data_IF_009389227829
#
_entry.id   IF_009389227829
#
_cell.length_a   1.000
_cell.length_b   1.000
_cell.length_c   1.000
_cell.angle_alpha   90.00
_cell.angle_beta   90.00
_cell.angle_gamma   90.00
#
_symmetry.space_group_name_H-M   'P 1'
#
loop_
_entity.id
_entity.type
_entity.pdbx_description
1 polymer ?
#
# COMPACT_ATOMS: atom_id res chain seq x y z
N UNK A 1 40.40 -4.75 49.82
CA UNK A 1 40.56 -4.17 48.11
C UNK A 1 40.41 -5.20 47.31
N UNK A 2 40.13 -6.25 48.15
CA UNK A 2 39.97 -7.15 46.66
C UNK A 2 38.37 -7.67 46.59
N UNK A 3 37.51 -7.24 47.08
CA UNK A 3 35.73 -7.60 46.74
C UNK A 3 35.49 -6.90 45.46
N UNK A 4 35.70 -5.71 45.09
CA UNK A 4 35.91 -4.43 44.14
C UNK A 4 36.53 -5.35 42.71
N UNK A 5 37.93 -5.68 42.92
CA UNK A 5 38.46 -6.57 42.09
C UNK A 5 37.80 -7.52 41.21
N UNK A 6 37.00 -8.22 42.33
CA UNK A 6 36.63 -9.42 41.96
C UNK A 6 34.79 -9.47 41.22
N UNK A 7 34.38 -8.31 41.96
CA UNK A 7 33.17 -8.44 41.26
C UNK A 7 33.39 -7.56 39.90
N UNK A 8 34.22 -6.64 39.40
CA UNK A 8 34.59 -6.37 38.14
C UNK A 8 34.86 -7.24 37.23
N UNK A 9 35.98 -8.08 37.46
CA UNK A 9 36.13 -9.90 36.54
C UNK A 9 34.63 -10.26 36.34
N UNK A 10 33.75 -10.27 37.35
CA UNK A 10 32.42 -11.26 37.13
C UNK A 10 31.62 -10.36 36.06
N UNK A 11 31.57 -8.80 36.51
CA UNK A 11 30.49 -8.37 35.24
C UNK A 11 31.42 -8.10 33.90
N UNK A 12 33.14 -8.07 33.72
CA UNK A 12 33.78 -8.29 32.64
C UNK A 12 33.18 -9.68 31.84
N UNK A 13 33.17 -10.86 32.54
CA UNK A 13 32.75 -12.19 32.47
C UNK A 13 31.62 -11.70 31.20
N UNK A 14 30.31 -11.32 32.11
CA UNK A 14 29.04 -11.44 32.09
C UNK A 14 28.89 -10.69 30.50
N UNK A 15 29.66 -9.72 29.93
CA UNK A 15 29.51 -8.57 29.08
C UNK A 15 30.06 -9.17 28.03
N UNK A 16 31.17 -9.85 28.09
CA UNK A 16 31.55 -11.36 27.08
C UNK A 16 30.57 -12.35 26.79
N UNK A 17 29.82 -12.71 27.76
CA UNK A 17 29.15 -13.73 27.56
C UNK A 17 28.35 -13.05 26.58
N UNK A 18 27.28 -12.00 26.93
CA UNK A 18 26.25 -11.32 26.21
C UNK A 18 26.49 -11.09 25.05
N UNK A 19 27.67 -10.51 24.42
CA UNK A 19 28.56 -10.00 23.34
C UNK A 19 28.87 -11.47 22.49
N UNK A 20 29.04 -12.52 22.96
CA UNK A 20 28.88 -13.56 22.08
C UNK A 20 27.59 -14.22 21.80
N UNK A 21 26.55 -13.86 23.03
CA UNK A 21 25.56 -14.54 22.23
C UNK A 21 24.66 -13.51 21.27
N UNK A 22 25.17 -11.92 21.28
CA UNK A 22 24.38 -11.02 20.36
C UNK A 22 24.99 -11.37 18.88
N UNK A 23 26.52 -11.63 19.02
CA UNK A 23 27.21 -12.10 17.61
C UNK A 23 26.28 -13.31 17.07
N UNK A 24 25.90 -14.27 18.02
CA UNK A 24 25.34 -15.68 17.60
C UNK A 24 24.07 -15.53 17.18
N UNK A 25 23.17 -14.20 17.77
CA UNK A 25 21.79 -13.67 17.11
C UNK A 25 21.98 -13.20 15.90
N UNK A 26 22.98 -12.45 15.57
CA UNK A 26 23.62 -11.24 14.64
C UNK A 26 23.62 -12.69 12.99
N UNK A 27 24.37 -13.89 13.70
CA UNK A 27 24.62 -14.77 12.53
C UNK A 27 22.92 -15.48 12.26
N UNK A 28 22.29 -15.63 13.37
CA UNK A 28 21.20 -16.33 12.76
C UNK A 28 20.17 -15.51 12.23
N UNK A 29 20.31 -14.58 12.46
CA UNK A 29 19.42 -13.16 11.53
C UNK A 29 19.47 -13.33 10.09
N UNK A 30 20.79 -13.04 9.95
CA UNK A 30 21.72 -13.10 8.36
C UNK A 30 21.42 -14.29 7.57
N UNK A 31 21.22 -15.63 8.37
CA UNK A 31 20.87 -16.62 7.67
C UNK A 31 19.48 -16.76 7.66
N UNK A 32 18.50 -16.15 8.48
CA UNK A 32 17.23 -16.67 8.25
C UNK A 32 17.06 -15.41 6.94
N UNK A 33 17.36 -14.14 6.80
CA UNK A 33 17.53 -13.22 5.83
C UNK A 33 17.55 -14.22 4.72
N UNK A 34 18.72 -14.29 4.32
CA UNK A 34 19.44 -15.24 3.33
C UNK A 34 18.49 -16.45 2.61
N UNK A 35 17.91 -17.08 3.76
CA UNK A 35 16.53 -18.14 3.91
C UNK A 35 15.20 -17.44 3.25
N UNK A 36 14.82 -16.06 3.27
CA UNK A 36 14.11 -15.45 2.99
C UNK A 36 14.03 -15.37 1.79
N UNK A 37 15.42 -14.52 1.45
CA UNK A 37 15.56 -13.91 0.08
C UNK A 37 15.51 -15.10 -1.32
N UNK A 38 16.10 -16.17 -0.61
CA UNK A 38 16.17 -17.21 -1.41
C UNK A 38 14.38 -18.03 -2.00
N UNK A 39 13.48 -17.84 -0.85
CA UNK A 39 12.14 -18.35 -1.07
C UNK A 39 11.73 -17.28 -1.93
N UNK A 40 11.35 -16.06 -1.35
CA UNK A 40 11.21 -15.02 -2.57
C UNK A 40 11.48 -15.26 -4.26
N UNK A 41 13.13 -15.27 -4.31
CA UNK A 41 13.54 -15.52 -5.33
C UNK A 41 13.04 -16.97 -6.13
N UNK A 42 12.63 -17.94 -5.28
CA UNK A 42 12.30 -19.22 -5.89
C UNK A 42 10.93 -18.75 -6.41
N UNK A 43 10.05 -18.08 -5.53
CA UNK A 43 8.64 -17.93 -5.49
C UNK A 43 8.44 -17.33 -6.84
N UNK A 44 9.66 -15.95 -7.52
CA UNK A 44 8.95 -15.36 -8.32
C UNK A 44 9.60 -16.46 -9.96
N UNK A 45 10.31 -17.23 -9.50
CA UNK A 45 10.35 -17.74 -11.13
C UNK A 45 9.45 -19.05 -11.30
N UNK A 46 8.92 -19.52 -10.43
CA UNK A 46 7.43 -20.19 -10.46
C UNK A 46 6.42 -19.32 -10.98
N UNK A 47 6.11 -18.31 -10.61
CA UNK A 47 5.17 -16.90 -11.32
C UNK A 47 5.74 -17.08 -12.74
N UNK A 48 6.42 -16.78 -13.07
CA UNK A 48 7.45 -16.50 -14.21
C UNK A 48 7.05 -17.53 -15.15
N UNK A 49 7.34 -18.90 -14.68
CA UNK A 49 7.39 -20.15 -15.73
C UNK A 49 5.66 -20.18 -15.69
N UNK A 50 5.03 -19.84 -15.02
CA UNK A 50 3.06 -20.10 -15.13
C UNK A 50 3.03 -19.31 -15.86
N UNK A 51 3.49 -18.03 -16.55
CA UNK A 51 2.87 -17.03 -16.85
C UNK A 51 3.71 -17.34 -18.81
N UNK A 52 4.77 -17.91 -18.41
CA UNK A 52 5.52 -18.39 -20.11
C UNK A 52 4.43 -19.17 -20.19
N UNK A 53 3.79 -20.21 -19.97
CA UNK A 53 3.06 -21.40 -20.12
C UNK A 53 2.13 -20.99 -20.76
N UNK A 54 1.27 -19.87 -20.27
CA UNK A 54 -0.42 -19.40 -20.73
C UNK A 54 0.29 -18.87 -22.19
N UNK A 55 1.30 -18.38 -22.37
CA UNK A 55 1.31 -17.32 -24.17
C UNK A 55 1.72 -18.60 -25.34
N UNK A 56 1.63 -20.63 -25.10
CA UNK A 56 2.38 -20.81 -26.06
C UNK A 56 1.10 -21.79 -27.05
N UNK A 57 0.13 -20.93 -26.27
CA UNK A 57 -1.25 -22.05 -26.43
C UNK A 57 -2.54 -21.38 -27.35
N UNK A 58 -2.18 -20.03 -27.64
CA UNK A 58 -3.21 -19.90 -28.86
C UNK A 58 -2.41 -19.58 -30.23
N UNK A 59 -2.67 -21.07 -30.86
CA UNK A 59 -2.80 -21.28 -31.78
C UNK A 59 -3.49 -20.22 -32.82
N UNK A 60 -1.88 -19.39 -33.56
CA UNK A 60 -2.97 -18.42 -34.63
C UNK A 60 -3.49 -19.15 -36.00
N UNK A 61 -4.85 -19.12 -36.00
CA UNK A 61 -5.24 -19.00 -37.40
C UNK A 61 -5.80 -17.70 -38.32
N UNK A 62 -5.48 -18.30 -39.22
CA UNK A 62 -5.35 -16.85 -40.39
C UNK A 62 -6.72 -15.89 -40.57
N UNK A 63 -6.87 -14.45 -40.29
CA UNK A 63 -7.71 -13.51 -40.48
C UNK A 63 -7.44 -12.57 -42.18
N UNK A 64 -8.52 -13.24 -42.92
CA UNK A 64 -8.91 -12.71 -44.10
C UNK A 64 -10.43 -11.82 -43.82
N UNK A 65 -9.92 -10.49 -43.72
CA UNK A 65 -10.73 -9.27 -43.71
C UNK A 65 -12.30 -8.50 -44.53
N UNK A 66 -12.59 -7.50 -44.09
CA UNK A 66 -13.01 -6.94 -44.64
C UNK A 66 -14.59 -6.39 -44.26
N UNK A 67 -15.01 -5.44 -43.79
CA UNK A 67 -16.23 -4.85 -43.69
C UNK A 67 -16.12 -3.26 -42.51
N UNK A 68 -15.90 -1.92 -43.21
CA UNK A 68 -16.13 -1.29 -42.27
C UNK A 68 -17.82 -0.61 -41.93
N UNK A 69 -17.46 -0.82 -40.45
CA UNK A 69 -18.92 0.13 -39.88
C UNK A 69 -18.25 0.78 -38.90
N UNK A 70 -18.74 2.19 -38.71
CA UNK A 70 -18.03 3.13 -37.30
C UNK A 70 -18.72 2.57 -36.10
N UNK A 71 -19.06 1.75 -34.77
CA UNK A 71 -19.34 1.84 -33.92
C UNK A 71 -18.27 2.30 -33.09
N UNK A 72 -19.09 3.63 -32.15
CA UNK A 72 -19.12 3.41 -30.92
C UNK A 72 -17.68 3.14 -29.85
N UNK A 73 -16.77 4.10 -29.27
CA UNK A 73 -15.79 3.26 -28.86
C UNK A 73 -15.93 1.85 -27.59
N UNK A 74 -15.80 0.79 -27.60
CA UNK A 74 -15.96 0.05 -26.80
C UNK A 74 -14.99 0.24 -25.81
N UNK A 75 -15.02 0.00 -24.59
CA UNK A 75 -13.82 -0.49 -23.31
C UNK A 75 -12.88 -0.76 -24.11
N UNK A 76 -11.71 -0.62 -24.05
CA UNK A 76 -10.16 -1.42 -24.09
C UNK A 76 -10.36 -1.93 -23.19
N UNK A 77 -11.03 -3.27 -22.98
CA UNK A 77 -10.36 -4.42 -21.90
C UNK A 77 -11.16 -5.75 -22.50
N UNK A 78 -10.64 -6.50 -23.09
CA UNK A 78 -11.64 -7.85 -23.36
C UNK A 78 -11.21 -8.95 -22.39
N UNK A 79 -11.30 -8.59 -21.16
CA UNK A 79 -11.88 -9.74 -20.01
C UNK A 79 -13.73 -9.71 -20.14
N UNK A 80 -13.91 -10.62 -20.62
CA UNK A 80 -15.18 -10.94 -20.23
C UNK A 80 -15.78 -11.04 -19.02
N UNK A 81 -16.90 -10.09 -18.74
CA UNK A 81 -17.59 -9.52 -17.80
C UNK A 81 -17.73 -10.50 -16.70
N UNK A 82 -17.87 -12.05 -17.37
CA UNK A 82 -17.96 -13.29 -16.23
C UNK A 82 -15.93 -13.89 -15.82
N UNK A 83 -15.35 -13.15 -16.05
CA UNK A 83 -13.84 -13.28 -15.49
C UNK A 83 -13.52 -12.26 -14.73
N UNK A 84 -14.08 -11.17 -14.75
CA UNK A 84 -13.62 -10.14 -13.53
C UNK A 84 -13.71 -9.89 -12.76
N UNK A 85 -15.04 -11.15 -12.18
CA UNK A 85 -15.14 -11.24 -10.56
C UNK A 85 -13.59 -12.05 -10.05
N UNK A 86 -14.06 -13.34 -10.97
CA UNK A 86 -12.44 -14.29 -11.12
C UNK A 86 -10.77 -13.56 -10.54
N UNK A 87 -10.66 -12.40 -11.17
CA UNK A 87 -9.77 -11.95 -11.37
C UNK A 87 -9.56 -11.12 -10.28
N UNK A 88 -10.31 -10.20 -9.84
CA UNK A 88 -10.46 -9.20 -8.80
C UNK A 88 -10.18 -10.29 -7.33
N UNK A 89 -10.76 -11.53 -7.62
CA UNK A 89 -10.67 -12.16 -6.60
C UNK A 89 -9.33 -12.69 -6.00
N UNK A 90 -8.44 -12.92 -6.86
CA UNK A 90 -6.86 -13.26 -7.00
C UNK A 90 -6.38 -12.01 -6.12
N UNK A 91 -6.90 -10.68 -6.06
CA UNK A 91 -6.02 -9.90 -5.83
C UNK A 91 -6.44 -9.39 -4.26
N UNK A 92 -7.41 -10.03 -3.81
CA UNK A 92 -8.22 -10.05 -2.24
C UNK A 92 -7.47 -10.40 -1.26
N UNK A 93 -6.74 -9.44 -0.52
CA UNK A 93 -5.84 -10.24 0.80
C UNK A 93 -7.01 -9.53 2.25
N UNK A 94 -6.81 -10.60 3.20
CA UNK A 94 -7.15 -10.26 4.62
C UNK A 94 -8.55 -10.44 4.98
N UNK A 95 -9.18 -9.09 5.26
CA UNK A 95 -10.79 -8.85 5.12
C UNK A 95 -11.39 -9.00 4.20
N UNK A 96 -10.64 -8.23 3.16
CA UNK A 96 -11.27 -8.60 1.55
C UNK A 96 -11.46 -9.81 0.99
N UNK A 97 -10.68 -10.80 1.47
CA UNK A 97 -10.86 -12.24 0.97
C UNK A 97 -11.55 -12.74 1.81
N UNK A 98 -11.91 -12.57 3.48
CA UNK A 98 -12.22 -13.29 3.94
C UNK A 98 -14.12 -13.28 4.14
N UNK A 99 -14.23 -11.66 3.47
CA UNK A 99 -15.67 -11.18 2.88
C UNK A 99 -15.95 -11.73 1.41
N UNK A 100 -14.96 -11.96 0.60
CA UNK A 100 -15.36 -12.48 -0.58
C UNK A 100 -15.91 -13.90 -0.68
N UNK A 101 -14.94 -14.93 0.66
CA UNK A 101 -15.15 -16.35 0.55
C UNK A 101 -16.52 -16.40 1.44
N UNK A 102 -17.05 -15.89 2.36
CA UNK A 102 -18.22 -15.42 2.99
C UNK A 102 -18.99 -15.21 1.94
N UNK A 103 -18.76 -14.39 1.34
CA UNK A 103 -20.33 -13.61 0.07
C UNK A 103 -20.60 -14.62 -0.77
N UNK A 104 -19.93 -15.73 -1.55
CA UNK A 104 -19.63 -16.54 -2.00
C UNK A 104 -20.68 -17.35 -1.24
N UNK A 105 -20.37 -18.04 -0.11
CA UNK A 105 -20.81 -19.47 0.36
C UNK A 105 -22.35 -19.48 0.84
N UNK A 106 -22.56 -17.67 0.90
CA UNK A 106 -24.14 -17.28 1.46
C UNK A 106 -25.10 -17.49 0.12
N UNK A 107 -24.47 -17.21 -0.93
CA UNK A 107 -25.27 -17.06 -2.23
C UNK A 107 -25.66 -18.00 -2.79
N UNK A 108 -27.01 -17.79 -3.07
CA UNK A 108 -28.26 -19.11 -3.60
C UNK A 108 -27.50 -19.69 -4.74
N UNK A 109 -27.17 -18.99 -5.86
CA UNK A 109 -26.55 -19.40 -7.21
C UNK A 109 -25.50 -19.46 -6.87
N UNK A 110 -25.01 -21.14 -8.15
CA UNK A 110 -24.01 -21.21 -7.58
C UNK A 110 -22.76 -20.63 -8.65
N UNK A 111 -23.07 -19.97 -9.47
CA UNK A 111 -22.32 -19.24 -10.93
C UNK A 111 -21.91 -17.76 -9.85
N UNK A 112 -20.94 -17.46 -10.55
CA UNK A 112 -20.15 -16.69 -10.70
C UNK A 112 -21.24 -15.10 -10.53
N UNK A 113 -20.81 -13.53 -9.29
CA UNK A 113 -21.45 -13.27 -9.33
C UNK A 113 -21.59 -12.04 -10.61
N UNK A 114 -22.63 -11.45 -11.11
CA UNK A 114 -22.10 -10.48 -12.01
C UNK A 114 -21.30 -9.30 -11.82
N UNK A 115 -20.19 -8.72 -12.24
CA UNK A 115 -19.64 -7.72 -12.08
C UNK A 115 -19.76 -6.34 -11.30
N UNK A 116 -21.18 -6.10 -11.50
CA UNK A 116 -21.43 -4.87 -10.69
C UNK A 116 -22.43 -4.84 -10.32
N UNK A 117 -23.35 -6.28 -9.73
CA UNK A 117 -23.71 -7.01 -8.06
C UNK A 117 -22.98 -6.82 -7.23
N UNK A 118 -21.48 -7.38 -7.86
CA UNK A 118 -20.01 -7.58 -6.88
C UNK A 118 -19.67 -6.48 -6.51
N UNK A 119 -19.51 -5.54 -6.94
CA UNK A 119 -19.19 -3.79 -6.98
C UNK A 119 -20.03 -3.45 -6.22
N UNK A 120 -21.56 -3.33 -6.26
CA UNK A 120 -22.15 -2.74 -5.26
C UNK A 120 -21.96 -3.53 -4.14
N UNK A 121 -21.92 -4.74 -3.62
CA UNK A 121 -22.05 -5.21 -2.43
C UNK A 121 -20.75 -5.00 -1.79
N UNK A 122 -19.43 -5.16 -2.62
CA UNK A 122 -17.79 -4.43 -2.33
C UNK A 122 -18.43 -2.77 -1.30
N UNK A 123 -19.08 -1.81 -2.34
CA UNK A 123 -18.73 -0.68 -2.06
C UNK A 123 -20.25 -0.72 -0.79
N UNK A 124 -21.04 -1.69 -0.31
CA UNK A 124 -21.97 -1.78 0.93
C UNK A 124 -21.05 -2.13 1.96
N UNK A 125 -20.28 -3.20 1.79
CA UNK A 125 -19.33 -3.73 2.72
C UNK A 125 -18.26 -2.47 3.28
N UNK A 126 -17.52 -1.86 2.43
CA UNK A 126 -16.29 -1.12 2.38
C UNK A 126 -16.58 0.26 2.18
N UNK A 127 -17.35 0.26 1.12
CA UNK A 127 -17.98 1.60 0.80
C UNK A 127 -18.06 3.09 1.90
N UNK A 128 -17.99 2.62 2.70
CA UNK A 128 -18.23 3.88 4.58
C UNK A 128 -16.57 3.94 5.15
N UNK A 129 -15.31 2.91 4.72
CA UNK A 129 -14.39 3.31 4.99
C UNK A 129 -13.84 4.28 3.41
N UNK A 130 -14.06 4.64 2.69
CA UNK A 130 -13.78 4.44 1.23
C UNK A 130 -14.46 6.05 0.57
N UNK A 131 -14.75 6.05 1.52
CA UNK A 131 -15.57 8.18 1.32
C UNK A 131 -13.18 8.76 1.40
N UNK A 132 -12.90 8.72 0.48
CA UNK A 132 -11.38 9.24 0.39
C UNK A 132 -11.92 10.93 -0.22
N UNK A 133 -12.25 12.17 1.05
CA UNK A 133 -11.91 13.24 0.86
C UNK A 133 -11.10 13.94 1.00
N UNK A 134 -10.27 13.71 -0.03
CA UNK A 134 -8.38 14.43 0.46
C UNK A 134 -8.67 15.69 0.38
N UNK A 135 -9.77 16.91 0.17
CA UNK A 135 -9.84 18.05 0.60
C UNK A 135 -10.23 18.20 1.91
N UNK A 136 -11.24 17.66 2.03
CA UNK A 136 -11.91 17.24 3.55
C UNK A 136 -10.75 17.10 4.38
N UNK A 137 -9.83 16.33 3.97
CA UNK A 137 -8.51 16.16 5.31
C UNK A 137 -7.32 16.88 5.11
N UNK A 138 -7.17 17.49 3.83
CA UNK A 138 -5.97 18.72 3.43
C UNK A 138 -6.54 19.48 4.78
N UNK A 139 -8.34 20.16 4.47
CA UNK A 139 -8.29 21.32 5.11
C UNK A 139 -8.32 20.93 6.90
N UNK A 140 -8.42 19.94 7.43
CA UNK A 140 -9.08 19.76 8.66
C UNK A 140 -7.52 19.13 9.06
N UNK A 141 -6.21 19.14 8.34
CA UNK A 141 -4.86 18.94 8.73
C UNK A 141 -4.44 19.89 9.38
N UNK A 142 -4.19 19.89 11.15
CA UNK A 142 -3.26 20.38 11.88
C UNK A 142 -1.84 19.59 12.42
N UNK A 143 -1.10 20.49 12.77
CA UNK A 143 0.48 19.81 13.28
C UNK A 143 0.27 19.62 14.98
N UNK A 144 -0.12 18.35 14.93
CA UNK A 144 -0.40 17.80 15.87
C UNK A 144 0.89 17.21 17.06
N UNK A 145 1.63 16.87 16.31
CA UNK A 145 3.33 16.64 16.94
C UNK A 145 4.15 17.37 16.10
N UNK A 146 5.47 17.29 15.75
CA UNK A 146 6.36 17.72 14.80
C UNK A 146 6.76 18.48 13.91
N UNK A 147 7.22 19.38 13.71
CA UNK A 147 6.57 20.24 12.08
C UNK A 147 7.02 19.35 11.07
N UNK A 148 8.47 18.62 10.99
CA UNK A 148 8.60 17.65 10.12
C UNK A 148 7.36 16.39 9.99
N UNK A 149 6.53 15.73 10.60
CA UNK A 149 5.63 14.79 10.54
C UNK A 149 4.50 15.76 9.97
N UNK A 150 4.18 16.87 10.26
CA UNK A 150 2.90 17.58 9.73
C UNK A 150 3.35 17.79 8.40
N UNK A 151 4.43 18.42 7.40
CA UNK A 151 5.36 18.83 6.58
C UNK A 151 4.77 17.18 5.62
N UNK A 152 5.30 16.28 6.35
CA UNK A 152 5.24 14.67 5.46
C UNK A 152 3.28 14.64 5.21
N UNK A 153 3.03 14.92 6.42
CA UNK A 153 1.44 14.83 6.00
C UNK A 153 0.26 15.70 4.73
N UNK A 154 1.46 16.75 4.92
CA UNK A 154 1.36 17.91 4.01
C UNK A 154 1.50 17.47 2.79
N UNK A 155 2.27 17.41 2.48
CA UNK A 155 3.11 16.63 1.40
C UNK A 155 2.22 15.97 0.78
N UNK A 156 1.86 14.72 1.22
CA UNK A 156 1.36 13.33 0.89
C UNK A 156 -0.39 13.86 0.40
N UNK A 157 -1.00 14.19 1.34
CA UNK A 157 -2.41 15.46 1.16
C UNK A 157 -2.22 15.93 -0.55
N UNK A 158 -1.22 17.21 -0.36
CA UNK A 158 -1.11 18.02 -1.55
C UNK A 158 -1.12 17.15 -2.99
N UNK A 159 -0.51 16.00 -2.91
CA UNK A 159 -0.27 15.02 -4.33
C UNK A 159 -1.73 14.74 -4.77
N UNK A 160 -2.51 14.59 -3.91
CA UNK A 160 -3.91 14.02 -4.30
C UNK A 160 -4.71 15.26 -4.39
N UNK A 161 -4.44 16.64 -3.83
CA UNK A 161 -5.54 17.87 -4.52
C UNK A 161 -4.82 19.16 -5.28
N UNK A 162 -5.80 19.55 -6.37
CA UNK A 162 -5.04 20.76 -7.07
C UNK A 162 -5.33 22.05 -6.58
N UNK A 163 -4.83 23.08 -6.18
CA UNK A 163 -4.92 24.02 -5.37
C UNK A 163 -3.92 24.85 -5.99
N UNK A 164 -4.29 26.39 -6.29
CA UNK A 164 -3.45 27.50 -6.40
C UNK A 164 -2.38 27.54 -5.06
N UNK A 165 -1.05 28.16 -5.32
CA UNK A 165 0.10 28.16 -4.45
C UNK A 165 -0.88 28.97 -3.26
N UNK A 166 -1.28 30.13 -3.65
CA UNK A 166 -1.68 30.98 -2.68
C UNK A 166 -2.56 30.47 -1.74
N UNK A 167 -3.85 29.13 -2.48
CA UNK A 167 -4.21 28.59 -1.25
C UNK A 167 -3.53 27.53 -0.30
N UNK A 168 -2.19 26.71 -1.24
CA UNK A 168 -1.61 26.20 0.06
C UNK A 168 -0.91 26.44 0.96
N UNK A 169 0.06 27.76 0.47
CA UNK A 169 0.41 28.55 1.27
C UNK A 169 -0.68 28.94 2.98
N UNK A 170 -1.39 29.31 2.44
CA UNK A 170 -3.06 29.59 3.64
C UNK A 170 -3.36 28.63 4.34
N UNK A 171 -3.39 27.43 3.32
CA UNK A 171 -4.05 25.92 4.25
C UNK A 171 -2.66 25.59 5.29
N UNK A 172 -1.41 25.65 4.67
CA UNK A 172 -0.05 25.38 5.05
C UNK A 172 -0.22 26.65 6.67
N UNK A 173 0.28 27.54 6.32
CA UNK A 173 -0.17 28.13 7.90
C UNK A 173 -0.87 28.34 8.62
N UNK A 174 -2.07 27.92 8.54
CA UNK A 174 -3.35 28.04 9.02
C UNK A 174 -3.01 26.44 9.49
N UNK A 175 -2.42 25.45 9.34
CA UNK A 175 -2.22 23.53 10.01
C UNK A 175 -1.39 24.04 11.09
N UNK A 176 -0.19 25.20 11.50
CA UNK A 176 0.75 24.86 11.85
C UNK A 176 0.46 25.16 13.64
N UNK A 177 0.56 24.99 14.33
CA UNK A 177 0.44 25.35 16.28
C UNK A 177 0.42 26.79 16.08
N UNK A 178 -0.16 27.57 17.14
CA UNK A 178 -0.11 28.85 16.86
C UNK A 178 1.46 28.90 17.62
N UNK A 179 2.09 28.60 18.48
CA UNK A 179 3.59 29.27 18.48
C UNK A 179 4.54 29.21 17.37
N UNK A 180 3.62 28.92 16.13
CA UNK A 180 4.56 28.65 14.41
C UNK A 180 4.06 29.46 14.30
N UNK A 181 2.75 29.03 14.06
CA UNK A 181 2.27 29.85 12.88
C UNK A 181 1.73 31.27 12.80
N UNK A 182 2.03 32.12 14.02
CA UNK A 182 1.79 33.12 14.20
C UNK A 182 2.70 33.91 13.38
N UNK A 183 4.12 33.55 14.13
CA UNK A 183 5.42 34.18 13.28
C UNK A 183 5.02 34.28 12.12
N UNK A 184 5.26 33.37 11.87
CA UNK A 184 5.24 32.79 10.04
C UNK A 184 4.16 33.14 9.27
N UNK A 185 2.67 33.28 9.54
CA UNK A 185 2.04 33.97 9.14
C UNK A 185 2.67 35.89 9.44
N UNK A 186 3.15 36.52 9.98
CA UNK A 186 3.55 37.55 10.19
C UNK A 186 4.42 38.18 8.98
N UNK A 187 5.82 37.07 8.58
CA UNK A 187 6.01 37.47 7.36
C UNK A 187 5.58 37.02 5.74
N UNK A 188 4.17 37.08 6.20
CA UNK A 188 3.55 36.67 4.79
C UNK A 188 3.93 35.95 3.65
N UNK A 189 4.51 34.52 4.11
CA UNK A 189 4.76 33.81 3.12
C UNK A 189 4.21 33.85 1.33
N UNK A 190 4.44 34.22 0.12
CA UNK A 190 3.99 33.79 -1.25
C UNK A 190 4.27 32.96 -1.58
N UNK A 191 5.19 31.19 -0.87
CA UNK A 191 5.55 30.31 -1.50
C UNK A 191 6.03 29.43 -0.29
N UNK A 192 6.33 28.28 -0.64
CA UNK A 192 6.75 26.72 0.34
C UNK A 192 8.31 26.17 0.12
N UNK A 193 8.96 27.22 -1.08
CA UNK A 193 9.84 27.06 -1.12
C UNK A 193 11.07 27.49 -0.21
#
# INVERSE_FOLDING_TARGET
MGYHHTRMQELCKEVDNLKGSMDAVTTSVSELRSSMDHKVAQAMEEIRKLLANDLTNHQEGPVENEGREMVVPRPRDGTHEDSKVKLASCKLERKALQWHQSYLKHRVARDWPRWSEYVACLYARFGSELFDDPMGDFKDLKQVSSVQDYVGLFDELLTRVELSEEYVVSCFVRGLKPEIGLPVKMLAPRNLA
#
